data_IF_910758220712
#
_entry.id   IF_910758220712
#
_cell.length_a   1.000
_cell.length_b   1.000
_cell.length_c   1.000
_cell.angle_alpha   90.00
_cell.angle_beta   90.00
_cell.angle_gamma   90.00
#
_symmetry.space_group_name_H-M   'P 1'
#
loop_
_entity.id
_entity.type
_entity.pdbx_description
1 polymer ?
#
# COMPACT_ATOMS: atom_id res chain seq x y z
N UNK A 1 -18.04 -1.98 38.55
CA UNK A 1 -17.94 -2.91 37.83
C UNK A 1 -17.19 -2.49 36.49
N UNK A 2 -15.31 -2.67 36.60
CA UNK A 2 -14.35 -2.45 35.40
C UNK A 2 -13.23 -2.57 35.64
N UNK A 3 -12.79 -2.70 37.12
CA UNK A 3 -11.28 -2.83 36.98
C UNK A 3 -11.04 -4.44 37.45
N UNK A 4 -11.67 -5.25 37.37
CA UNK A 4 -10.93 -6.81 38.38
C UNK A 4 -10.80 -7.56 37.33
N UNK A 5 -11.30 -7.44 35.85
CA UNK A 5 -11.14 -8.69 34.48
C UNK A 5 -9.29 -8.42 34.73
N UNK A 6 -8.34 -7.25 34.85
CA UNK A 6 -6.99 -6.87 34.89
C UNK A 6 -6.34 -7.95 35.97
N UNK A 7 -6.92 -8.39 36.59
CA UNK A 7 -5.78 -8.66 38.31
C UNK A 7 -6.28 -10.09 38.14
N UNK A 8 -7.19 -10.81 37.69
CA UNK A 8 -7.04 -12.48 37.15
C UNK A 8 -6.35 -13.26 36.04
N UNK A 9 -5.80 -12.68 35.21
CA UNK A 9 -5.00 -12.92 34.25
C UNK A 9 -3.23 -13.57 34.50
N UNK A 10 -3.00 -13.03 35.92
CA UNK A 10 -1.90 -12.93 36.70
C UNK A 10 -1.84 -14.10 37.31
N UNK A 11 -2.37 -15.36 37.56
CA UNK A 11 -2.08 -16.26 38.84
C UNK A 11 -2.34 -17.66 37.98
N UNK A 12 -1.66 -18.05 37.00
CA UNK A 12 -1.27 -19.49 36.28
C UNK A 12 -0.51 -18.94 35.32
N UNK A 13 0.81 -18.82 35.51
CA UNK A 13 2.09 -19.28 35.01
C UNK A 13 2.69 -20.78 36.18
N UNK A 14 2.54 -21.65 35.95
CA UNK A 14 2.85 -22.99 35.14
C UNK A 14 2.76 -24.66 35.15
N UNK A 15 2.10 -24.44 33.52
CA UNK A 15 2.67 -26.30 33.82
C UNK A 15 1.83 -26.52 32.32
N UNK A 16 2.58 -27.25 31.55
CA UNK A 16 2.14 -27.98 30.48
C UNK A 16 2.52 -27.00 28.85
N UNK A 17 3.48 -27.25 28.55
CA UNK A 17 4.38 -26.56 27.12
C UNK A 17 3.14 -26.49 25.82
N UNK A 18 1.78 -26.39 26.18
CA UNK A 18 0.60 -26.32 24.99
C UNK A 18 -0.12 -24.71 24.80
N UNK A 19 0.20 -23.80 25.75
CA UNK A 19 -0.15 -22.78 25.56
C UNK A 19 0.59 -21.91 24.84
N UNK A 20 1.74 -21.71 24.63
CA UNK A 20 2.25 -21.42 23.62
C UNK A 20 1.89 -21.24 22.41
N UNK A 21 1.55 -22.10 21.33
CA UNK A 21 1.13 -22.28 20.36
C UNK A 21 -0.77 -21.71 20.24
N UNK A 22 -1.37 -21.78 20.83
CA UNK A 22 -2.35 -21.00 21.27
C UNK A 22 -2.57 -19.54 21.27
N UNK A 23 -1.16 -18.92 21.66
CA UNK A 23 -0.97 -17.40 22.02
C UNK A 23 -0.36 -16.93 20.46
N UNK A 24 0.25 -17.65 19.90
CA UNK A 24 0.82 -17.56 18.45
C UNK A 24 -0.71 -17.68 17.52
N UNK A 25 -1.44 -18.64 17.68
CA UNK A 25 -2.41 -18.58 16.52
C UNK A 25 -3.83 -17.41 17.10
N UNK A 26 -3.68 -17.40 18.30
CA UNK A 26 -4.76 -16.08 18.50
C UNK A 26 -4.09 -14.80 18.40
N UNK A 27 -2.64 -14.45 18.51
CA UNK A 27 -2.09 -13.09 17.56
C UNK A 27 -2.36 -12.72 16.15
N UNK A 28 -2.42 -13.84 15.16
CA UNK A 28 -2.60 -13.67 14.12
C UNK A 28 -3.88 -13.25 13.55
N UNK A 29 -4.96 -14.13 14.36
CA UNK A 29 -6.63 -13.53 14.42
C UNK A 29 -6.66 -12.22 14.80
N UNK A 30 -5.86 -11.64 15.33
CA UNK A 30 -6.19 -10.42 15.93
C UNK A 30 -5.61 -9.55 15.13
N UNK A 31 -4.55 -9.83 14.54
CA UNK A 31 -3.65 -9.00 13.90
C UNK A 31 -4.40 -8.85 12.70
N UNK A 32 -5.29 -9.49 11.60
CA UNK A 32 -5.92 -10.19 10.89
C UNK A 32 -7.26 -9.40 10.28
N UNK A 33 -7.70 -9.18 12.01
CA UNK A 33 -9.50 -8.42 11.92
C UNK A 33 -8.69 -7.02 12.27
N UNK A 34 -7.97 -6.54 12.74
CA UNK A 34 -7.31 -4.89 13.07
C UNK A 34 -7.07 -4.96 11.31
N UNK A 35 -6.42 -5.12 10.72
CA UNK A 35 -5.98 -4.82 9.39
C UNK A 35 -7.73 -4.70 8.56
N UNK A 36 -8.09 -5.63 8.48
CA UNK A 36 -9.64 -6.10 7.87
C UNK A 36 -10.37 -4.67 7.80
N UNK A 37 -10.41 -4.31 9.44
CA UNK A 37 -11.02 -3.07 10.04
C UNK A 37 -10.33 -1.60 9.51
N UNK A 38 -9.10 -1.98 9.54
CA UNK A 38 -8.35 -0.82 8.84
C UNK A 38 -8.80 -0.63 7.45
N UNK A 39 -8.62 -1.43 6.61
CA UNK A 39 -8.67 -1.79 4.91
C UNK A 39 -10.13 -1.42 4.73
N UNK A 40 -11.12 -1.75 5.51
CA UNK A 40 -12.32 -1.41 5.18
C UNK A 40 -12.95 0.59 5.44
N UNK A 41 -12.04 0.78 6.73
CA UNK A 41 -12.16 2.14 6.97
C UNK A 41 -11.53 2.81 5.94
N UNK A 42 -10.55 2.50 5.57
CA UNK A 42 -9.23 3.50 3.97
C UNK A 42 -10.62 3.24 3.10
N UNK A 43 -11.21 2.12 2.72
CA UNK A 43 -11.78 1.94 1.40
C UNK A 43 -13.08 2.59 1.50
N UNK A 44 -13.89 2.66 2.55
CA UNK A 44 -14.80 3.70 2.87
C UNK A 44 -14.66 5.36 1.90
N UNK A 45 -13.19 5.84 2.64
CA UNK A 45 -12.51 6.83 2.30
C UNK A 45 -12.17 6.78 0.82
N UNK A 46 -11.57 6.08 0.70
CA UNK A 46 -10.97 5.88 -1.35
C UNK A 46 -12.56 5.69 -1.72
N UNK A 47 -13.40 5.50 -1.38
CA UNK A 47 -15.11 5.61 -2.28
C UNK A 47 -15.40 7.21 -1.98
N UNK A 48 -15.33 7.78 -1.07
CA UNK A 48 -15.65 9.11 -0.74
C UNK A 48 -14.82 9.92 -1.85
N UNK A 49 -13.67 9.94 -2.48
CA UNK A 49 -12.96 10.62 -3.03
C UNK A 49 -11.43 11.47 -3.25
N UNK A 50 -11.30 10.48 -1.18
CA UNK A 50 -10.01 10.77 -0.42
C UNK A 50 -8.26 10.51 -1.53
N UNK A 51 -7.94 11.35 -1.68
CA UNK A 51 -7.07 10.72 -2.68
C UNK A 51 -6.06 9.94 -1.88
N UNK A 52 -5.42 10.17 -0.35
CA UNK A 52 -4.60 9.65 0.01
C UNK A 52 -4.85 8.20 0.46
N UNK A 53 -6.21 7.97 0.95
CA UNK A 53 -6.86 6.82 0.89
C UNK A 53 -6.78 5.79 0.00
N UNK A 54 -7.46 6.55 -1.41
CA UNK A 54 -7.46 5.81 -2.70
C UNK A 54 -5.91 5.21 -3.19
N UNK A 55 -4.85 6.23 -2.96
CA UNK A 55 -3.12 5.96 -2.72
C UNK A 55 -3.23 4.76 -1.89
N UNK A 56 -2.93 5.01 -0.68
CA UNK A 56 -3.03 3.92 0.41
C UNK A 56 -3.63 2.39 0.05
N UNK A 57 -4.65 2.34 -0.57
CA UNK A 57 -5.67 1.38 -0.89
C UNK A 57 -5.10 0.56 -2.12
N UNK A 58 -4.54 1.75 -3.09
CA UNK A 58 -3.32 1.32 -4.37
C UNK A 58 -2.01 0.88 -4.08
N UNK A 59 -1.36 0.84 -2.95
CA UNK A 59 -0.14 0.18 -1.69
C UNK A 59 -0.26 -0.51 -1.74
N UNK A 60 -1.41 -1.07 -1.05
CA UNK A 60 -2.24 -2.33 0.21
C UNK A 60 -1.83 -3.12 -0.88
N UNK A 61 -2.88 -3.00 -1.86
CA UNK A 61 -3.24 -4.02 -3.22
C UNK A 61 -2.02 -4.51 -4.01
N UNK A 62 -0.89 -3.21 -4.20
CA UNK A 62 0.31 -3.63 -5.08
C UNK A 62 1.36 -4.10 -3.56
N UNK A 63 1.48 -4.16 -2.76
CA UNK A 63 2.49 -4.69 -2.05
C UNK A 63 2.09 -6.48 -1.23
N UNK A 64 0.53 -6.45 -1.37
CA UNK A 64 0.09 -7.87 -0.61
C UNK A 64 0.29 -7.52 0.28
N UNK A 65 0.91 -6.59 1.44
CA UNK A 65 1.39 -6.42 2.56
C UNK A 65 -0.61 -6.16 3.52
N UNK A 66 -1.04 -6.87 4.28
CA UNK A 66 -2.50 -6.86 5.11
C UNK A 66 -3.73 -7.38 4.44
N UNK A 67 -3.40 -7.28 2.63
CA UNK A 67 -4.75 -7.38 1.95
C UNK A 67 -3.92 -8.43 0.76
N UNK A 68 -4.59 -9.77 0.38
CA UNK A 68 -3.68 -10.02 -0.81
C UNK A 68 -3.59 -9.06 -2.03
N UNK A 69 -2.59 -9.24 -2.84
CA UNK A 69 -2.01 -8.82 -3.71
C UNK A 69 -2.86 -8.64 -5.49
N UNK A 70 -3.37 -7.55 -5.71
CA UNK A 70 -3.97 -7.21 -7.06
C UNK A 70 -3.40 -6.04 -7.55
N UNK A 71 -2.51 -6.72 -8.55
CA UNK A 71 -1.92 -5.11 -9.22
C UNK A 71 -3.31 -4.17 -10.37
N UNK A 72 -4.55 -5.31 -10.22
CA UNK A 72 -5.50 -4.47 -11.33
C UNK A 72 -6.17 -3.88 -10.06
N UNK A 73 -6.34 -4.12 -9.14
CA UNK A 73 -6.89 -3.23 -8.04
C UNK A 73 -5.89 -1.72 -7.61
N UNK A 74 -4.75 -2.15 -7.49
CA UNK A 74 -3.88 -1.26 -6.82
C UNK A 74 -3.81 0.05 -8.20
N UNK A 75 -3.64 -0.29 -9.50
CA UNK A 75 -3.72 0.26 -10.76
C UNK A 75 -5.14 1.08 -10.56
N UNK A 76 -6.26 0.58 -10.65
CA UNK A 76 -7.13 0.94 -10.29
C UNK A 76 -7.10 2.36 -9.63
N UNK A 77 -7.05 1.87 -7.93
CA UNK A 77 -7.19 3.12 -7.14
C UNK A 77 -6.04 4.38 -7.61
N UNK A 78 -4.82 3.83 -7.89
CA UNK A 78 -3.80 4.75 -8.30
C UNK A 78 -4.09 5.57 -9.04
N UNK A 79 -5.13 5.07 -10.47
CA UNK A 79 -5.63 5.78 -11.43
C UNK A 79 -7.21 6.97 -10.84
N UNK A 80 -7.54 6.63 -9.84
CA UNK A 80 -8.41 7.23 -9.42
C UNK A 80 -7.79 8.73 -8.08
N UNK A 81 -6.55 8.46 -7.23
CA UNK A 81 -5.78 9.51 -7.11
C UNK A 81 -5.09 10.30 -8.09
N UNK A 82 -4.85 9.82 -9.04
CA UNK A 82 -3.75 10.50 -10.06
C UNK A 82 -4.56 11.38 -10.79
N UNK A 83 -5.99 10.73 -11.51
CA UNK A 83 -6.81 11.86 -12.21
C UNK A 83 -7.31 13.07 -11.55
N UNK A 84 -7.35 13.29 -10.01
CA UNK A 84 -7.52 13.94 -9.18
C UNK A 84 -6.30 15.17 -8.74
N UNK A 85 -5.05 14.66 -9.87
CA UNK A 85 -3.96 15.65 -9.75
C UNK A 85 -2.72 14.82 -8.60
N UNK A 86 -2.83 14.35 -8.03
CA UNK A 86 -2.30 13.67 -6.72
C UNK A 86 -0.84 13.18 -6.85
N UNK A 87 0.39 14.00 -6.51
CA UNK A 87 1.48 13.08 -6.88
C UNK A 87 1.87 11.71 -6.25
N UNK A 88 1.54 11.53 -5.07
CA UNK A 88 2.11 10.15 -4.60
C UNK A 88 1.68 8.86 -5.36
N UNK A 89 0.51 9.31 -6.36
CA UNK A 89 -0.31 8.35 -6.90
C UNK A 89 0.11 8.09 -8.03
N UNK A 90 0.46 9.46 -9.21
CA UNK A 90 1.12 9.41 -10.38
C UNK A 90 2.42 8.98 -10.49
N UNK A 91 3.20 9.09 -9.28
CA UNK A 91 4.20 8.55 -9.70
C UNK A 91 4.36 7.04 -9.11
N UNK A 92 3.53 6.29 -8.31
CA UNK A 92 2.91 4.64 -8.01
C UNK A 92 2.75 4.30 -9.51
N UNK A 93 1.91 5.23 -10.42
CA UNK A 93 1.31 4.57 -11.88
C UNK A 93 2.65 4.82 -12.61
N UNK A 94 4.16 6.08 -12.92
CA UNK A 94 4.92 5.98 -13.06
C UNK A 94 5.50 4.72 -13.03
N UNK A 95 5.73 3.94 -11.49
CA UNK A 95 6.41 2.52 -11.37
C UNK A 95 6.02 1.36 -11.79
N UNK A 96 4.33 1.64 -12.11
CA UNK A 96 3.85 0.47 -12.56
C UNK A 96 3.76 0.03 -14.07
N UNK A 97 3.71 1.47 -14.87
CA UNK A 97 4.15 1.47 -16.55
C UNK A 97 5.81 1.21 -16.22
N UNK A 98 6.61 1.05 -15.36
CA UNK A 98 7.58 1.08 -15.73
C UNK A 98 8.21 -0.34 -15.65
N UNK A 99 7.53 -0.73 -14.70
CA UNK A 99 7.79 -2.62 -14.04
C UNK A 99 6.91 -3.19 -15.45
N UNK A 100 5.94 -2.38 -15.53
CA UNK A 100 4.88 -3.68 -16.22
C UNK A 100 4.28 -4.30 -15.47
N UNK A 101 3.99 -3.78 -13.90
CA UNK A 101 2.75 -4.57 -12.92
C UNK A 101 1.81 -4.20 -13.52
N UNK A 102 0.48 -5.10 -13.90
CA UNK A 102 -0.77 -5.19 -13.54
C UNK A 102 -1.04 -5.16 -15.25
N UNK A 103 -0.43 -5.03 -15.53
CA UNK A 103 -0.40 -5.19 -17.73
C UNK A 103 1.10 -5.23 -18.31
N UNK A 104 1.27 -4.66 -19.54
CA UNK A 104 2.10 -4.58 -20.28
C UNK A 104 3.38 -3.07 -19.91
N UNK A 105 4.49 -3.34 -19.61
CA UNK A 105 5.40 -2.06 -19.43
C UNK A 105 5.72 -1.32 -20.93
N UNK A 106 5.06 0.36 -19.80
CA UNK A 106 5.23 1.41 -21.32
C UNK A 106 5.86 2.10 -20.50
N UNK A 107 7.33 2.54 -20.93
CA UNK A 107 8.12 4.02 -20.40
C UNK A 107 7.15 4.91 -20.87
N UNK A 108 6.74 5.06 -22.22
CA UNK A 108 6.71 6.42 -22.28
C UNK A 108 5.33 7.23 -21.23
N UNK A 109 4.48 6.01 -20.79
CA UNK A 109 3.58 6.68 -20.05
C UNK A 109 4.39 6.48 -18.74
N UNK A 110 5.01 5.90 -18.30
CA UNK A 110 6.03 5.71 -17.42
C UNK A 110 6.44 7.50 -16.91
N UNK A 111 7.20 8.01 -18.07
CA UNK A 111 7.70 8.75 -18.00
C UNK A 111 6.90 10.37 -17.95
N UNK A 112 5.67 10.00 -18.56
CA UNK A 112 4.32 11.15 -18.46
C UNK A 112 3.96 11.30 -17.20
N UNK A 113 3.68 9.82 -16.56
CA UNK A 113 3.40 10.07 -14.73
C UNK A 113 4.42 10.71 -14.16
N UNK A 114 5.92 10.44 -14.28
CA UNK A 114 6.59 10.89 -13.67
C UNK A 114 6.46 11.99 -13.83
N UNK A 115 6.74 12.95 -15.06
CA UNK A 115 6.76 14.50 -15.47
C UNK A 115 5.90 14.96 -14.20
N UNK A 116 4.32 15.10 -14.42
CA UNK A 116 3.20 14.84 -13.86
C UNK A 116 3.49 14.93 -12.07
N UNK A 117 4.30 13.83 -11.78
CA UNK A 117 4.20 14.45 -9.79
C UNK A 117 5.74 15.16 -10.29
N UNK A 118 6.52 15.16 -10.82
CA UNK A 118 7.83 16.20 -10.78
C UNK A 118 7.54 17.33 -11.20
N UNK A 119 6.82 18.02 -11.66
CA UNK A 119 6.22 19.14 -11.92
C UNK A 119 5.76 19.70 -10.63
N UNK A 120 4.89 18.84 -9.55
CA UNK A 120 4.22 19.31 -8.44
C UNK A 120 5.54 19.16 -7.09
N UNK A 121 6.87 18.82 -7.38
CA UNK A 121 8.12 18.94 -6.76
C UNK A 121 8.04 17.50 -6.27
N UNK A 122 7.58 16.66 -6.74
CA UNK A 122 7.37 15.14 -5.98
C UNK A 122 9.02 14.39 -6.01
N UNK A 123 9.85 14.56 -5.17
CA UNK A 123 11.07 14.64 -5.65
C UNK A 123 11.78 12.58 -6.15
N UNK A 124 11.29 12.18 -5.90
CA UNK A 124 11.50 10.80 -6.07
C UNK A 124 10.75 10.59 -7.83
N UNK A 125 9.82 11.36 -8.17
CA UNK A 125 9.63 11.18 -9.60
C UNK A 125 10.66 12.10 -10.65
N UNK A 126 11.30 13.11 -9.85
CA UNK A 126 12.45 14.02 -10.62
C UNK A 126 13.27 12.74 -10.58
N UNK A 127 13.80 12.37 -9.33
CA UNK A 127 15.23 11.33 -9.81
C UNK A 127 14.47 9.93 -10.65
N UNK A 128 13.32 9.40 -11.14
CA UNK A 128 13.28 8.52 -11.76
C UNK A 128 13.05 8.80 -13.14
N UNK A 129 12.70 10.58 -13.39
CA UNK A 129 12.56 10.98 -14.42
C UNK A 129 14.13 11.20 -14.93
N UNK A 130 14.87 11.44 -14.25
CA UNK A 130 16.33 11.62 -14.20
C UNK A 130 16.96 10.52 -14.70
N UNK A 131 16.91 9.19 -14.47
CA UNK A 131 17.32 8.04 -14.86
C UNK A 131 16.77 7.23 -15.75
N UNK A 132 15.45 8.01 -16.54
CA UNK A 132 15.03 7.36 -17.50
C UNK A 132 15.38 7.93 -18.51
N UNK A 133 16.32 9.38 -18.77
CA UNK A 133 16.67 10.38 -19.35
C UNK A 133 18.01 9.50 -19.81
N UNK A 134 18.75 9.15 -18.53
CA UNK A 134 20.35 8.66 -18.86
C UNK A 134 20.21 7.66 -19.91
N UNK A 135 19.34 6.33 -19.18
CA UNK A 135 19.25 5.14 -19.97
C UNK A 135 18.68 5.45 -21.03
N UNK A 136 18.00 6.15 -21.75
CA UNK A 136 17.88 6.63 -22.92
C UNK A 136 18.28 7.45 -23.52
N UNK A 137 20.11 7.49 -23.22
CA UNK A 137 20.88 8.54 -23.65
C UNK A 137 21.96 7.17 -24.00
N UNK A 138 22.17 6.36 -23.32
CA UNK A 138 23.50 5.15 -23.02
C UNK A 138 23.18 3.86 -24.10
N UNK A 139 21.53 3.59 -24.52
CA UNK A 139 21.27 2.84 -25.22
C UNK A 139 21.09 2.94 -26.52
N UNK A 140 20.99 3.47 -27.38
CA UNK A 140 21.10 4.22 -28.64
C UNK A 140 22.87 3.25 -29.82
#
# INVERSE_FOLDING_TARGET
MKKNILMMVFTVIVLFGGVIAWLYHSNDSLENVSANSDIAHLTKLAEQGDMKAQTDLGLAYGSGNSIPQDYTKAMYWYNQAAKQGYAPAQFNLGLFYENGWGGSRDLQLAKEFYRKAANQGFTNAQINLGILFMDGKGGD
#
